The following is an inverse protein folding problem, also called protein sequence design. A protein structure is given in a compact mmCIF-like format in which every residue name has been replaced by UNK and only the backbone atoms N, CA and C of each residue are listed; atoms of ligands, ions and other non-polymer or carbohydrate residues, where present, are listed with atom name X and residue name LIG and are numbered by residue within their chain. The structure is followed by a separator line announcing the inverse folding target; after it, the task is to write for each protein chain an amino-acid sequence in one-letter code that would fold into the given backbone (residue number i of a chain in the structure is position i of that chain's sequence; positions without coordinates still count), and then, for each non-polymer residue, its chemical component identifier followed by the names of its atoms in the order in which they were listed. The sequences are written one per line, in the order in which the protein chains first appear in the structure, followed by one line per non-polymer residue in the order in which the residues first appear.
data_IF_136628989173
#
_entry.id   IF_136628989173
#
_cell.length_a   1.000
_cell.length_b   1.000
_cell.length_c   1.000
_cell.angle_alpha   90.00
_cell.angle_beta   90.00
_cell.angle_gamma   90.00
#
_symmetry.space_group_name_H-M   'P 1'
#
loop_
_entity.id
_entity.type
_entity.pdbx_description
1 polymer ?
#
# COMPACT_ATOMS: atom_id res chain seq x y z
N UNK A 1 -1.09 -5.57 1.00
CA UNK A 1 -1.96 -6.72 0.84
C UNK A 1 -3.32 -6.01 2.05
N UNK A 2 -4.70 -6.92 1.78
CA UNK A 2 -5.63 -6.82 2.70
C UNK A 2 -6.33 -7.76 1.86
N UNK A 3 -7.59 -8.46 2.92
CA UNK A 3 -8.36 -9.40 2.27
C UNK A 3 -9.90 -8.36 2.23
N UNK A 4 -10.12 -7.47 3.10
CA UNK A 4 -11.02 -6.78 3.50
C UNK A 4 -10.96 -5.21 1.99
N UNK A 5 -12.06 -5.16 1.41
CA UNK A 5 -12.14 -3.48 0.93
C UNK A 5 -11.70 -2.34 2.10
N UNK A 6 -11.52 -1.05 1.69
CA UNK A 6 -11.29 -0.04 2.05
C UNK A 6 -10.45 0.18 3.39
N UNK A 7 -9.70 -0.84 3.67
CA UNK A 7 -8.26 -1.14 4.65
C UNK A 7 -7.48 0.11 4.44
N UNK A 8 -7.55 0.52 3.12
CA UNK A 8 -6.61 1.89 2.81
C UNK A 8 -5.20 1.19 2.02
N UNK A 9 -5.46 -0.31 1.10
CA UNK A 9 -4.38 -0.45 0.36
C UNK A 9 -3.70 0.27 -0.86
N UNK A 10 -4.95 0.73 -1.36
CA UNK A 10 -4.22 1.98 -2.26
C UNK A 10 -3.62 3.07 -1.90
N UNK A 11 -4.79 3.49 -0.97
CA UNK A 11 -3.76 4.86 -0.35
C UNK A 11 -2.44 4.15 0.38
N UNK A 12 -2.28 3.31 0.73
CA UNK A 12 -0.75 3.04 1.10
C UNK A 12 -0.01 3.07 -0.10
N UNK A 13 -0.26 2.26 -0.86
CA UNK A 13 0.45 2.33 -2.40
C UNK A 13 0.44 3.71 -2.50
N UNK A 14 -0.33 4.42 -2.77
CA UNK A 14 0.39 6.06 -3.30
C UNK A 14 1.12 6.72 -2.35
N UNK A 15 1.17 6.33 -0.93
CA UNK A 15 2.21 7.02 0.08
C UNK A 15 3.39 6.51 0.40
N UNK A 16 3.31 5.38 -0.54
CA UNK A 16 4.62 4.61 -0.89
C UNK A 16 5.54 5.26 -1.79
N UNK A 17 4.56 5.25 -3.50
CA UNK A 17 4.95 6.26 -4.39
C UNK A 17 4.81 7.56 -4.46
N UNK A 18 4.77 7.80 -3.82
CA UNK A 18 4.95 9.78 -3.56
C UNK A 18 5.64 9.92 -2.40
N UNK A 19 6.07 9.23 -1.79
CA UNK A 19 7.52 8.95 -0.96
C UNK A 19 8.58 8.85 -1.57
N UNK A 20 8.21 7.55 -2.00
CA UNK A 20 10.49 7.70 -3.24
C UNK A 20 10.14 8.56 -4.43
N UNK A 21 9.02 9.21 -5.02
CA UNK A 21 9.40 10.10 -5.83
C UNK A 21 9.56 11.43 -5.21
N UNK A 22 9.11 11.80 -4.18
CA UNK A 22 9.42 12.98 -2.58
C UNK A 22 11.06 12.74 -2.44
N UNK A 23 11.61 11.42 -2.25
CA UNK A 23 13.08 11.03 -2.26
C UNK A 23 14.21 11.53 -3.82
N UNK A 24 13.34 11.64 -4.93
CA UNK A 24 14.27 11.76 -5.88
C UNK A 24 14.53 10.30 -6.21
N UNK A 25 13.72 9.01 -6.06
CA UNK A 25 14.15 7.81 -6.74
C UNK A 25 12.84 7.11 -7.56
N UNK A 26 13.74 6.77 -7.89
CA UNK A 26 12.88 5.62 -9.57
C UNK A 26 11.46 5.00 -8.66
N UNK A 27 10.57 4.66 -9.29
CA UNK A 27 9.50 3.68 -9.08
C UNK A 27 9.13 2.90 -10.30
N UNK A 28 8.78 2.12 -9.89
CA UNK A 28 7.38 1.27 -10.94
C UNK A 28 6.64 0.46 -9.98
N UNK A 29 5.44 0.60 -11.14
CA UNK A 29 3.97 -0.09 -10.07
C UNK A 29 3.29 -1.03 -11.16
N UNK A 30 3.16 -1.76 -10.16
CA UNK A 30 2.36 -2.77 -11.24
C UNK A 30 0.26 -2.91 -10.13
N UNK A 31 -0.13 -2.63 -10.51
CA UNK A 31 -1.95 -2.79 -10.24
C UNK A 31 -2.27 -3.82 -10.36
N UNK A 32 -2.16 -4.56 -9.65
CA UNK A 32 -3.68 -6.26 -9.94
C UNK A 32 -4.98 -5.86 -8.98
N UNK A 33 -5.66 -5.29 -10.26
CA UNK A 33 -6.97 -5.00 -10.36
C UNK A 33 -8.04 -4.65 -11.40
N UNK A 34 -9.06 -4.62 -11.01
CA UNK A 34 -10.41 -4.84 -12.29
C UNK A 34 -10.41 -3.23 -12.79
N UNK A 35 -10.46 -2.47 -11.86
CA UNK A 35 -11.42 -1.06 -11.39
C UNK A 35 -9.64 -0.14 -11.01
N UNK A 36 -8.32 0.12 -12.09
CA UNK A 36 -7.01 0.21 -11.80
C UNK A 36 -7.31 1.86 -11.05
N UNK A 37 -6.79 2.83 -10.27
CA UNK A 37 -6.59 3.97 -10.37
C UNK A 37 -5.33 4.55 -10.44
N UNK A 38 -4.20 3.73 -10.31
CA UNK A 38 -2.53 4.37 -10.28
C UNK A 38 -2.17 4.44 -11.65
N UNK A 39 -2.61 4.33 -12.51
CA UNK A 39 -2.28 4.32 -14.01
C UNK A 39 -2.61 5.64 -14.30
N UNK A 40 -3.54 6.50 -13.15
CA UNK A 40 -4.44 7.36 -13.73
C UNK A 40 -3.23 8.66 -12.93
N UNK A 41 -2.64 8.56 -12.12
CA UNK A 41 -1.98 9.61 -11.37
C UNK A 41 -0.63 9.34 -12.02
N UNK A 42 0.02 7.97 -12.27
CA UNK A 42 1.55 7.69 -12.19
C UNK A 42 1.78 6.76 -14.05
N UNK A 43 0.73 7.43 -15.22
CA UNK A 43 0.29 6.53 -16.33
C UNK A 43 2.21 5.80 -16.97
N UNK A 44 3.41 6.57 -17.08
CA UNK A 44 4.28 6.43 -17.36
C UNK A 44 5.06 5.53 -16.45
N UNK A 45 4.80 5.10 -15.32
CA UNK A 45 5.67 4.67 -14.09
C UNK A 45 4.21 2.97 -13.72
N UNK A 46 3.57 2.92 -14.36
CA UNK A 46 2.29 1.76 -13.84
C UNK A 46 2.02 0.84 -14.74
N UNK A 47 2.64 -0.60 -14.54
CA UNK A 47 1.66 -1.49 -15.01
C UNK A 47 0.11 -2.14 -14.78
N UNK A 48 -0.64 -2.47 -15.60
CA UNK A 48 -1.65 -2.73 -14.61
C UNK A 48 -2.63 -4.37 -15.25
N UNK A 49 -2.55 -5.17 -14.67
CA UNK A 49 -2.87 -6.41 -14.23
C UNK A 49 -4.31 -7.10 -13.99
N UNK A 50 -5.20 -7.37 -14.88
CA UNK A 50 -6.24 -7.68 -14.66
C UNK A 50 -6.29 -9.27 -14.71
N UNK A 51 -6.26 -9.56 -13.10
CA UNK A 51 -6.45 -10.88 -12.67
C UNK A 51 -7.49 -11.83 -12.85
N UNK A 52 -6.81 -13.04 -13.05
CA UNK A 52 -7.60 -13.94 -13.71
C UNK A 52 -9.00 -14.59 -12.88
N UNK A 53 -10.30 -14.80 -13.30
CA UNK A 53 -11.63 -15.04 -12.63
C UNK A 53 -11.06 -16.86 -11.86
N UNK A 54 -12.24 -16.68 -10.97
CA UNK A 54 -12.08 -18.30 -10.35
C UNK A 54 -12.43 -19.05 -11.42
N UNK A 55 -13.00 -18.99 -12.63
CA UNK A 55 -13.36 -20.35 -13.51
C UNK A 55 -12.33 -20.38 -14.50
N UNK A 56 -11.42 -18.97 -14.63
CA UNK A 56 -10.04 -19.38 -15.34
C UNK A 56 -9.14 -19.77 -14.96
N UNK A 57 -8.77 -20.05 -13.68
CA UNK A 57 -7.92 -20.29 -12.79
C UNK A 57 -7.95 -21.82 -12.75
N UNK A 58 -9.62 -22.20 -12.82
CA UNK A 58 -9.85 -23.60 -13.00
C UNK A 58 -9.62 -24.38 -13.83
N UNK A 59 -10.10 -23.80 -15.45
CA UNK A 59 -10.22 -24.06 -15.98
C UNK A 59 -8.37 -24.05 -17.59
N UNK A 60 -7.90 -23.13 -17.35
CA UNK A 60 -6.68 -22.96 -17.96
C UNK A 60 -5.90 -22.22 -16.43
N UNK A 61 -4.85 -23.16 -15.95
CA UNK A 61 -3.82 -22.78 -15.21
C UNK A 61 -2.62 -22.06 -15.46
N UNK A 62 -2.68 -22.67 -17.20
CA UNK A 62 -1.13 -21.60 -17.39
C UNK A 62 -1.40 -20.38 -18.28
N UNK A 63 -2.42 -20.18 -18.66
CA UNK A 63 -3.17 -18.99 -18.94
C UNK A 63 -3.10 -18.23 -17.72
N UNK A 64 -4.09 -18.39 -16.96
CA UNK A 64 -4.58 -17.91 -15.72
C UNK A 64 -2.35 -17.43 -14.69
N UNK A 65 -1.45 -18.12 -15.34
CA UNK A 65 -0.39 -17.83 -14.98
C UNK A 65 0.08 -16.78 -15.28
N UNK A 66 0.08 -16.48 -17.01
CA UNK A 66 1.10 -15.84 -17.85
C UNK A 66 0.10 -14.76 -17.90
N UNK A 67 -1.05 -13.81 -17.24
CA UNK A 67 -1.64 -12.87 -17.28
C UNK A 67 -0.44 -12.18 -16.03
N UNK A 68 0.23 -12.71 -15.31
CA UNK A 68 1.65 -12.16 -14.54
C UNK A 68 2.91 -11.99 -15.23
N UNK A 69 2.89 -12.52 -16.11
CA UNK A 69 4.26 -12.30 -17.17
C UNK A 69 4.67 -10.74 -16.86
N UNK A 70 4.31 -9.50 -16.80
CA UNK A 70 4.52 -8.40 -17.13
C UNK A 70 5.66 -8.34 -15.74
N UNK A 71 4.95 -8.70 -14.31
CA UNK A 71 5.58 -8.73 -13.61
C UNK A 71 7.35 -9.17 -13.68
N UNK A 72 7.60 -10.35 -14.48
CA UNK A 72 8.88 -10.65 -14.38
C UNK A 72 9.84 -9.58 -15.31
N UNK A 73 9.36 -8.71 -16.47
CA UNK A 73 9.85 -7.71 -16.73
C UNK A 73 9.86 -6.28 -16.10
N UNK A 74 9.06 -6.19 -15.31
CA UNK A 74 9.46 -5.26 -14.15
C UNK A 74 10.52 -5.50 -13.08
N UNK A 75 10.29 -6.79 -12.48
CA UNK A 75 11.60 -7.13 -11.67
C UNK A 75 12.63 -7.39 -12.58
N UNK A 76 12.81 -7.51 -13.73
CA UNK A 76 14.36 -7.32 -14.35
C UNK A 76 14.92 -6.28 -14.26
N UNK A 77 13.84 -5.32 -14.67
CA UNK A 77 14.09 -3.67 -14.73
C UNK A 77 14.50 -3.17 -13.67
N UNK A 78 13.85 -3.21 -12.45
CA UNK A 78 14.36 -3.11 -11.02
C UNK A 78 15.86 -3.86 -10.43
N UNK A 79 15.71 -4.92 -10.65
CA UNK A 79 16.84 -5.30 -10.17
C UNK A 79 18.44 -4.91 -10.81
N UNK A 80 18.64 -3.85 -12.02
CA UNK A 80 19.54 -3.55 -12.57
C UNK A 80 19.69 -1.98 -12.03
N UNK A 81 18.85 -1.67 -10.83
CA UNK A 81 18.83 -0.51 -10.87
C UNK A 81 18.70 0.14 -9.19
N UNK A 82 19.02 1.16 -8.43
CA UNK A 82 17.84 1.15 -7.02
C UNK A 82 16.45 1.66 -7.12
N UNK A 83 15.52 1.29 -8.53
CA UNK A 83 14.66 1.49 -8.30
C UNK A 83 13.23 0.59 -7.09
N UNK A 84 12.31 1.28 -6.81
CA UNK A 84 11.90 0.34 -5.77
C UNK A 84 10.70 -0.39 -6.71
N UNK A 85 10.10 -1.04 -6.59
CA UNK A 85 9.03 -2.07 -7.23
C UNK A 85 7.98 -1.86 -5.86
N UNK A 86 7.09 -0.98 -6.81
CA UNK A 86 5.62 -1.42 -5.93
C UNK A 86 4.45 -2.23 -6.46
N UNK A 87 3.79 -2.96 -5.90
CA UNK A 87 2.70 -4.25 -6.16
C UNK A 87 1.45 -3.98 -5.50
N UNK A 88 0.58 -3.31 -5.97
CA UNK A 88 -0.62 -2.61 -5.55
C UNK A 88 -1.61 -4.07 -5.82
N UNK A 89 -2.20 -4.71 -4.69
CA UNK A 89 -3.30 -6.03 -5.06
C UNK A 89 -4.76 -5.73 -4.04
N UNK A 90 -5.38 -5.69 -5.62
CA UNK A 90 -7.01 -5.35 -4.96
C UNK A 90 -7.55 -6.54 -4.11
N UNK A 91 -8.41 -6.43 -3.75
CA UNK A 91 -9.13 -7.16 -2.52
C UNK A 91 -9.78 -8.93 -3.11
N UNK A 92 -10.20 -9.30 -2.68
CA UNK A 92 -11.05 -10.54 -2.67
C UNK A 92 -10.14 -11.76 -3.87
N UNK A 93 -10.41 -11.68 -5.00
CA UNK A 93 -10.22 -12.39 -6.11
C UNK A 93 -9.07 -12.21 -6.71
N UNK A 94 -8.93 -10.77 -7.00
CA UNK A 94 -7.26 -10.48 -7.42
C UNK A 94 -6.15 -10.74 -6.35
N UNK A 95 -6.66 -10.80 -4.87
CA UNK A 95 -5.34 -10.94 -4.54
C UNK A 95 -5.68 -12.54 -4.06
N UNK A 96 -6.12 -13.65 -3.97
CA UNK A 96 -6.18 -14.79 -4.51
C UNK A 96 -5.68 -15.59 -5.79
N UNK A 97 -5.83 -14.46 -6.58
CA UNK A 97 -5.36 -14.67 -8.25
C UNK A 97 -3.75 -15.04 -7.94
N UNK A 98 -3.44 -13.43 -7.14
CA UNK A 98 -2.04 -13.67 -7.36
C UNK A 98 -1.15 -14.02 -6.35
N UNK A 99 -1.72 -14.50 -4.36
CA UNK A 99 -1.37 -15.51 -3.72
C UNK A 99 -0.86 -17.06 -4.81
N UNK A 100 -1.69 -17.39 -5.71
CA UNK A 100 -1.73 -18.43 -6.06
C UNK A 100 -0.82 -18.37 -7.25
N UNK A 101 -0.83 -17.28 -7.65
CA UNK A 101 0.78 -16.92 -8.55
C UNK A 101 2.25 -17.45 -8.01
N UNK A 102 2.18 -16.42 -6.59
CA UNK A 102 2.97 -16.15 -6.00
C UNK A 102 3.58 -17.72 -5.27
N UNK A 103 2.67 -18.28 -4.82
CA UNK A 103 3.15 -19.82 -4.16
C UNK A 103 3.56 -20.70 -5.04
N UNK A 104 2.93 -20.76 -6.97
CA UNK A 104 3.40 -21.47 -7.87
C UNK A 104 4.62 -21.57 -8.68
N UNK A 105 4.71 -19.58 -8.54
CA UNK A 105 5.80 -19.61 -9.50
C UNK A 105 7.11 -19.35 -8.82
N UNK A 106 6.72 -19.56 -6.95
CA UNK A 106 7.83 -19.46 -6.52
C UNK A 106 8.24 -17.48 -6.56
N UNK A 107 7.40 -16.75 -6.66
CA UNK A 107 7.99 -15.30 -6.96
C UNK A 107 8.72 -14.59 -5.87
N UNK A 108 8.72 -14.74 -4.64
CA UNK A 108 9.44 -14.58 -3.80
C UNK A 108 11.15 -14.90 -3.85
N UNK A 109 11.03 -16.32 -4.62
CA UNK A 109 12.16 -16.64 -4.56
C UNK A 109 12.85 -16.24 -5.82
N UNK A 110 12.14 -16.29 -6.60
CA UNK A 110 12.93 -15.52 -8.46
C UNK A 110 13.43 -13.94 -7.68
N UNK A 111 12.48 -12.86 -6.90
CA UNK A 111 12.57 -12.12 -6.42
C UNK A 111 13.98 -12.11 -5.66
N UNK A 112 14.41 -12.86 -4.94
CA UNK A 112 15.45 -12.74 -3.69
C UNK A 112 16.73 -13.29 -4.80
N UNK A 113 16.54 -14.29 -5.72
CA UNK A 113 17.51 -14.12 -6.86
C UNK A 113 18.29 -13.21 -7.61
N UNK A 114 17.26 -12.59 -7.80
CA UNK A 114 17.77 -10.86 -8.74
C UNK A 114 17.95 -9.88 -7.35
N UNK A 115 18.19 -10.38 -6.54
CA UNK A 115 18.82 -9.50 -5.28
C UNK A 115 17.78 -8.37 -4.49
N UNK A 116 16.60 -8.87 -5.05
CA UNK A 116 15.46 -7.63 -4.73
C UNK A 116 14.96 -8.35 -3.22
N UNK A 117 14.74 -7.26 -1.97
CA UNK A 117 14.05 -7.81 -0.75
C UNK A 117 12.38 -7.66 -1.49
N UNK A 118 12.05 -8.94 -0.97
CA UNK A 118 10.48 -8.71 -1.23
C UNK A 118 9.94 -8.44 0.87
N UNK A 119 8.80 -7.56 0.37
CA UNK A 119 8.60 -6.77 1.69
C UNK A 119 7.17 -6.99 1.39
N UNK A 120 5.79 -7.53 2.02
CA UNK A 120 4.65 -7.58 2.38
C UNK A 120 3.88 -6.95 3.14
N UNK A 121 2.77 -5.81 3.24
CA UNK A 121 2.66 -4.72 3.54
C UNK A 121 1.39 -5.49 3.95
N UNK A 122 0.31 -6.25 5.23
CA UNK A 122 -0.44 -6.57 5.41
C UNK A 122 -1.45 -5.31 6.19
N UNK A 123 -2.18 -4.67 5.49
CA UNK A 123 -2.95 -4.08 6.07
C UNK A 123 -4.08 -3.95 7.19
N UNK A 124 -4.20 -3.78 8.19
CA UNK A 124 -5.58 -3.73 9.10
C UNK A 124 -5.92 -2.42 9.49
N UNK A 125 -7.04 -2.67 10.31
CA UNK A 125 -8.09 -1.48 10.64
C UNK A 125 -8.48 -1.58 11.57
N UNK A 126 -9.14 -1.30 13.36
CA UNK A 126 -9.49 -1.34 14.16
C UNK A 126 -11.03 -2.42 13.94
N UNK A 127 -11.27 -2.61 12.86
CA UNK A 127 -12.89 -3.83 12.92
C UNK A 127 -12.34 -4.99 13.22
N UNK A 128 -13.04 -5.39 13.67
CA UNK A 128 -12.91 -7.09 14.38
C UNK A 128 -12.77 -8.15 13.04
N UNK A 129 -13.67 -7.94 12.08
CA UNK A 129 -13.04 -8.73 10.47
C UNK A 129 -12.26 -8.55 9.75
N UNK A 130 -11.34 -7.19 9.97
CA UNK A 130 -10.33 -6.79 9.17
C UNK A 130 -9.38 -7.33 10.13
N UNK A 131 -9.31 -7.73 11.50
CA UNK A 131 -8.17 -7.73 12.29
C UNK A 131 -8.21 -9.42 11.57
N UNK A 132 -9.26 -10.22 11.95
CA UNK A 132 -9.10 -11.43 11.51
C UNK A 132 -8.58 -12.17 10.42
N UNK A 133 -9.14 -11.77 9.54
CA UNK A 133 -8.82 -11.94 7.94
C UNK A 133 -7.41 -11.60 7.55
N UNK A 134 -6.94 -10.11 8.65
CA UNK A 134 -5.55 -9.88 8.18
C UNK A 134 -4.09 -11.10 8.91
N UNK A 135 -4.82 -11.59 10.20
CA UNK A 135 -4.17 -12.42 10.94
C UNK A 135 -4.55 -13.87 9.99
N UNK A 136 -5.35 -13.96 9.11
CA UNK A 136 -5.34 -15.36 8.27
C UNK A 136 -4.41 -15.34 6.94
N UNK A 137 -4.60 -13.88 6.54
CA UNK A 137 -3.49 -13.84 5.57
C UNK A 137 -1.69 -13.52 6.02
N UNK A 138 -1.49 -13.19 7.02
CA UNK A 138 -0.34 -13.71 7.77
C UNK A 138 0.08 -14.64 7.75
N UNK A 139 -0.86 -15.44 8.07
CA UNK A 139 -0.57 -16.81 8.43
C UNK A 139 -0.28 -17.56 7.34
N UNK A 140 -1.09 -17.38 6.21
CA UNK A 140 -1.08 -17.95 4.84
C UNK A 140 0.56 -17.48 3.70
N UNK A 141 0.54 -16.06 3.97
CA UNK A 141 2.20 -15.91 3.50
C UNK A 141 3.27 -15.88 4.07
N UNK A 142 3.30 -16.64 5.12
CA UNK A 142 4.19 -17.05 5.92
C UNK A 142 4.53 -18.51 4.85
N UNK A 143 3.61 -19.47 4.38
CA UNK A 143 3.62 -20.08 4.02
C UNK A 143 3.83 -20.51 2.48
N UNK A 144 2.96 -19.67 1.99
CA UNK A 144 3.33 -18.89 0.27
C UNK A 144 4.21 -17.99 0.07
N UNK A 145 5.31 -17.43 0.70
CA UNK A 145 6.16 -16.13 0.61
C UNK A 145 7.07 -16.46 1.95
N UNK A 146 8.04 -17.44 1.94
CA UNK A 146 9.03 -17.54 3.17
C UNK A 146 9.77 -16.58 3.12
N UNK A 147 10.04 -16.26 1.64
CA UNK A 147 11.76 -15.42 1.93
C UNK A 147 11.11 -13.98 1.70
N UNK A 148 9.55 -13.53 2.05
CA UNK A 148 9.18 -12.53 2.65
C UNK A 148 9.07 -11.50 3.52
N UNK A 149 9.66 -10.13 3.73
CA UNK A 149 9.46 -9.80 5.04
C UNK A 149 7.50 -9.41 5.30
N UNK A 150 7.23 -9.97 5.83
CA UNK A 150 5.76 -9.40 6.19
C UNK A 150 5.88 -8.76 7.49
N UNK A 151 5.37 -7.08 6.77
CA UNK A 151 5.31 -5.99 7.95
C UNK A 151 3.43 -5.78 7.82
N UNK A 152 2.92 -5.91 9.40
CA UNK A 152 1.94 -4.88 9.55
C UNK A 152 1.63 -3.71 9.70
N UNK A 153 0.56 -3.29 8.91
CA UNK A 153 0.14 -2.24 8.58
C UNK A 153 -1.37 -1.77 9.64
N UNK A 154 -1.18 -0.69 10.87
CA UNK A 154 -2.30 -0.40 11.97
C UNK A 154 -2.73 0.95 11.31
N UNK A 155 -3.76 1.43 10.34
CA UNK A 155 -4.73 2.15 9.50
C UNK A 155 -5.49 2.41 10.94
N UNK A 156 -5.18 3.28 11.46
CA UNK A 156 -6.06 4.45 12.61
C UNK A 156 -7.08 4.91 12.22
N UNK A 157 -7.42 4.96 10.74
CA UNK A 157 -8.45 5.72 10.25
C UNK A 157 -9.46 5.67 11.18
N UNK A 158 -10.02 3.93 11.64
CA UNK A 158 -11.12 3.95 12.23
C UNK A 158 -11.17 3.92 13.82
N UNK A 159 -10.05 4.77 14.25
CA UNK A 159 -9.87 4.57 15.99
C UNK A 159 -8.60 3.51 16.13
N UNK A 160 -8.11 3.62 17.14
CA UNK A 160 -7.18 2.74 17.49
C UNK A 160 -6.93 0.97 17.67
N UNK A 161 -6.23 0.46 18.20
CA UNK A 161 -6.15 -0.87 18.32
C UNK A 161 -6.60 -1.12 19.69
N UNK A 162 -7.41 0.02 20.61
CA UNK A 162 -7.73 -0.31 21.93
C UNK A 162 -8.57 -0.91 22.37
N UNK A 163 -8.74 -2.06 22.60
CA UNK A 163 -10.45 -3.02 22.88
C UNK A 163 -10.30 -3.13 24.29
N UNK A 164 -11.80 -3.02 24.53
CA UNK A 164 -12.63 -3.27 25.81
C UNK A 164 -11.95 -4.85 26.33
N UNK A 165 -11.70 -4.62 27.24
CA UNK A 165 -11.46 -6.51 27.95
C UNK A 165 -12.65 -7.28 27.80
N UNK A 166 -12.61 -8.06 27.33
CA UNK A 166 -13.88 -9.36 27.77
C UNK A 166 -14.60 -9.54 26.02
N UNK A 167 -14.49 -8.01 24.93
CA UNK A 167 -14.94 -8.27 24.01
C UNK A 167 -14.34 -9.12 23.03
N UNK A 168 -15.02 -9.06 21.75
CA UNK A 168 -14.84 -10.30 20.78
C UNK A 168 -13.25 -9.64 19.97
N UNK A 169 -13.26 -8.41 19.84
CA UNK A 169 -12.63 -7.91 19.29
C UNK A 169 -11.40 -7.66 19.92
N UNK A 170 -10.82 -7.55 21.21
CA UNK A 170 -10.12 -7.86 22.33
C UNK A 170 -9.39 -9.10 22.12
N UNK A 171 -10.09 -10.28 21.69
CA UNK A 171 -9.74 -11.28 22.28
C UNK A 171 -9.53 -11.94 20.79
N UNK A 172 -9.46 -11.38 19.62
CA UNK A 172 -9.34 -12.06 18.41
C UNK A 172 -7.83 -10.82 18.39
N UNK A 173 -7.98 -9.90 18.68
CA UNK A 173 -6.54 -9.54 18.53
C UNK A 173 -5.59 -9.50 19.29
N UNK A 174 -6.13 -10.15 20.43
CA UNK A 174 -5.04 -10.71 21.63
C UNK A 174 -4.53 -12.42 21.03
N UNK A 175 -5.49 -12.75 20.80
CA UNK A 175 -4.79 -14.49 20.47
C UNK A 175 -4.79 -14.44 18.77
N UNK A 176 -4.78 -13.51 17.71
CA UNK A 176 -5.06 -14.13 16.42
C UNK A 176 -3.18 -12.92 16.42
N UNK A 177 -3.63 -11.66 16.54
CA UNK A 177 -2.33 -10.60 15.93
C UNK A 177 -1.27 -10.41 16.76
N UNK A 178 -1.38 -10.18 18.40
CA UNK A 178 -0.14 -10.32 19.09
C UNK A 178 0.68 -11.43 18.75
N UNK A 179 0.63 -12.60 18.45
CA UNK A 179 1.34 -13.51 18.88
C UNK A 179 2.65 -13.44 17.44
N UNK A 180 1.43 -13.11 16.14
CA UNK A 180 2.07 -12.78 14.73
C UNK A 180 2.71 -11.40 14.98
N UNK A 181 2.96 -10.45 15.82
CA UNK A 181 4.02 -9.26 15.90
C UNK A 181 5.08 -9.58 16.61
N UNK A 182 5.29 -10.82 17.68
CA UNK A 182 6.41 -11.00 17.94
C UNK A 182 7.82 -10.66 17.09
N UNK A 183 8.58 -10.03 17.26
CA UNK A 183 9.85 -9.87 16.32
C UNK A 183 9.78 -9.34 15.22
N UNK A 184 8.59 -8.64 15.19
CA UNK A 184 8.28 -8.23 13.38
C UNK A 184 8.42 -6.80 13.60
N UNK A 185 8.60 -5.48 12.53
CA UNK A 185 8.33 -4.69 12.08
C UNK A 185 7.20 -4.39 12.33
N UNK A 186 6.50 -3.23 12.21
CA UNK A 186 5.25 -2.95 12.03
C UNK A 186 5.05 -1.21 11.23
N UNK A 187 3.93 -0.68 10.97
CA UNK A 187 3.45 0.70 10.51
C UNK A 187 2.42 0.92 11.07
N UNK A 188 2.52 2.11 11.50
CA UNK A 188 0.87 2.83 12.30
C UNK A 188 0.79 3.65 11.19
N UNK A 189 -0.23 3.74 10.28
CA UNK A 189 -0.50 5.03 9.44
C UNK A 189 -1.53 5.55 10.69
N UNK A 190 -1.98 7.37 11.12
CA UNK A 190 -2.48 8.19 11.71
C UNK A 190 -3.70 7.80 11.01
N UNK A 191 -4.84 8.52 11.22
CA UNK A 191 -5.86 9.06 10.94
C UNK A 191 -5.60 10.89 10.06
N UNK A 192 -5.91 10.44 8.74
CA UNK A 192 -6.13 12.08 7.80
C UNK A 192 -6.82 13.08 9.02
N UNK A 193 -6.44 14.09 8.78
CA UNK A 193 -7.79 15.18 9.91
C UNK A 193 -8.90 15.07 8.83
N UNK A 194 -9.78 15.16 9.45
CA UNK A 194 -11.33 14.25 8.93
C UNK A 194 -11.37 15.55 7.27
N UNK A 195 -11.77 14.79 6.53
CA UNK A 195 -11.93 15.49 5.23
C UNK A 195 -10.97 16.20 4.51
N UNK A 196 -9.90 16.17 4.79
CA UNK A 196 -8.75 16.58 4.12
C UNK A 196 -8.18 16.10 2.90
N UNK A 197 -8.01 14.73 3.25
CA UNK A 197 -7.47 14.21 1.60
C UNK A 197 -8.24 13.55 0.34
N UNK A 198 -9.90 13.28 0.61
CA UNK A 198 -11.03 13.25 0.10
C UNK A 198 -10.90 14.46 -1.03
N UNK A 199 -10.78 15.69 -0.62
CA UNK A 199 -10.95 17.05 -1.40
C UNK A 199 -9.50 17.03 -2.81
N UNK A 200 -8.11 16.58 -2.16
CA UNK A 200 -7.44 16.55 -2.65
C UNK A 200 -7.45 15.36 -3.93
N UNK A 201 -8.04 14.20 -3.48
CA UNK A 201 -8.22 12.91 -4.19
C UNK A 201 -9.32 13.28 -5.17
N UNK A 202 -9.88 14.05 -5.00
CA UNK A 202 -11.28 14.43 -6.01
C UNK A 202 -10.74 15.40 -6.98
N UNK A 203 -9.65 16.04 -6.46
CA UNK A 203 -9.07 16.98 -7.61
C UNK A 203 -7.97 16.41 -8.63
N UNK A 204 -8.01 14.68 -8.42
CA UNK A 204 -6.67 13.80 -8.92
C UNK A 204 -5.45 14.61 -8.30
N UNK A 205 -5.25 14.98 -7.15
CA UNK A 205 -4.18 15.14 -6.68
C UNK A 205 -3.20 14.05 -6.05
N UNK A 206 -1.72 13.97 -6.40
CA UNK A 206 -1.04 13.13 -5.71
C UNK A 206 -0.60 13.51 -3.94
N UNK A 207 -0.05 13.00 -2.74
CA UNK A 207 0.09 13.34 -2.01
C UNK A 207 1.39 14.53 -1.97
N UNK A 208 2.24 13.93 -2.94
CA UNK A 208 3.82 14.75 -3.25
C UNK A 208 3.15 16.63 -3.53
N UNK A 209 1.96 16.35 -4.83
CA UNK A 209 1.52 17.88 -5.31
C UNK A 209 0.56 18.28 -4.37
N UNK A 210 -0.04 18.07 -3.49
CA UNK A 210 -1.30 18.58 -2.57
C UNK A 210 -0.19 19.14 -1.65
N UNK A 211 1.14 18.58 -1.08
CA UNK A 211 2.25 19.05 -0.08
C UNK A 211 2.67 20.30 -0.84
N UNK A 212 3.03 20.35 -1.84
CA UNK A 212 4.65 20.77 -2.48
C UNK A 212 3.82 22.07 -3.73
N UNK A 213 2.64 21.93 -3.97
CA UNK A 213 1.78 22.85 -4.73
C UNK A 213 2.04 24.18 -4.21
N UNK A 214 2.23 24.99 -4.74
CA UNK A 214 1.94 26.66 -4.74
C UNK A 214 0.21 26.87 -4.19
N UNK A 215 -0.50 27.63 -3.28
CA UNK A 215 -1.38 28.42 -3.02
C UNK A 215 -2.18 28.67 -4.28
N UNK A 216 -1.51 29.42 -5.67
CA UNK A 216 -2.59 29.59 -6.84
C UNK A 216 -3.30 28.15 -6.88
N UNK A 217 -2.41 27.46 -7.31
CA UNK A 217 -2.74 26.28 -7.68
C UNK A 217 -3.48 25.57 -7.02
N UNK A 218 -3.27 24.92 -5.39
CA UNK A 218 -4.02 24.98 -4.84
C UNK A 218 -5.86 25.50 -4.54
N UNK A 219 -5.75 26.61 -4.55
CA UNK A 219 -6.97 27.45 -5.18
C UNK A 219 -8.06 26.99 -5.96
N UNK A 220 -7.18 27.26 -7.24
CA UNK A 220 -7.61 27.26 -8.66
C UNK A 220 -8.16 25.63 -8.88
N UNK A 221 -7.52 24.05 -8.35
CA UNK A 221 -7.80 23.46 -8.20
C UNK A 221 -9.09 22.58 -7.31
N UNK A 222 -9.27 22.94 -6.10
CA UNK A 222 -9.69 22.90 -4.84
C UNK A 222 -11.31 23.75 -5.12
N UNK A 223 -11.42 25.34 -5.99
CA UNK A 223 -12.02 26.32 -5.44
C UNK A 223 -12.98 26.32 -4.09
N UNK A 224 -11.22 26.97 -3.49
CA UNK A 224 -11.62 27.04 -2.47
C UNK A 224 -10.78 28.46 -1.90
N UNK A 225 -11.16 29.01 -0.71
CA UNK A 225 -10.11 30.33 -0.46
C UNK A 225 -8.99 29.79 0.46
N UNK A 226 -8.14 31.38 0.24
CA UNK A 226 -6.51 30.70 0.70
C UNK A 226 -6.91 29.93 2.00
N UNK A 227 -7.16 30.84 2.97
CA UNK A 227 -7.20 30.50 4.07
C UNK A 227 -7.63 28.81 4.42
N UNK A 228 -8.70 28.05 3.77
CA UNK A 228 -9.00 26.80 3.22
C UNK A 228 -8.22 25.69 2.91
N UNK A 229 -7.56 26.02 2.10
CA UNK A 229 -6.53 25.62 1.19
C UNK A 229 -5.14 25.29 2.19
N UNK A 230 -4.48 26.46 2.36
CA UNK A 230 -3.57 26.74 3.90
C UNK A 230 -3.70 25.79 5.04
N UNK A 231 -5.09 25.74 5.57
CA UNK A 231 -5.24 24.67 6.28
C UNK A 231 -5.61 23.20 5.84
N UNK A 232 -5.65 22.85 5.01
CA UNK A 232 -6.39 21.58 4.89
C UNK A 232 -4.54 20.71 3.98
N UNK A 233 -3.71 21.84 2.97
CA UNK A 233 -2.55 21.75 2.99
C UNK A 233 -2.16 21.31 3.96
N UNK A 234 -1.58 22.15 5.09
CA UNK A 234 -0.99 21.42 6.65
C UNK A 234 -1.61 20.22 7.08
N UNK A 235 -3.02 20.20 7.16
CA UNK A 235 -3.05 18.57 7.91
C UNK A 235 -2.56 17.57 6.65
N UNK A 236 -2.31 17.72 5.18
CA UNK A 236 -2.06 16.44 4.41
C UNK A 236 -0.59 16.76 4.91
N UNK A 237 0.27 17.89 5.03
CA UNK A 237 1.97 17.92 5.16
C UNK A 237 1.86 17.28 6.87
N UNK A 238 1.11 17.33 7.80
CA UNK A 238 1.64 17.21 9.03
C UNK A 238 1.40 14.99 8.70
N UNK A 239 0.55 14.83 8.06
CA UNK A 239 -0.20 13.52 8.35
C UNK A 239 0.85 13.04 7.01
N UNK A 240 1.79 12.95 6.31
CA UNK A 240 3.06 12.83 5.27
C UNK A 240 4.05 12.82 6.31
N UNK A 241 4.60 13.91 6.93
CA UNK A 241 5.76 13.82 7.78
C UNK A 241 5.60 13.37 9.03
N UNK A 242 5.12 12.55 9.16
CA UNK A 242 4.70 11.28 9.83
C UNK A 242 4.83 9.74 9.46
N UNK A 243 4.22 9.54 8.15
CA UNK A 243 4.13 8.51 7.14
C UNK A 243 5.03 8.46 6.59
N UNK A 244 5.65 9.33 6.18
CA UNK A 244 6.71 8.89 4.85
C UNK A 244 8.10 8.31 5.46
N UNK A 245 8.42 8.64 6.79
CA UNK A 245 9.55 8.11 7.81
C UNK A 245 9.28 6.56 7.90
N UNK A 246 8.43 6.86 8.43
CA UNK A 246 7.71 4.81 8.66
C UNK A 246 8.06 4.22 7.39
N UNK A 247 7.00 4.76 6.30
CA UNK A 247 7.17 3.71 5.41
C UNK A 247 8.58 3.75 4.85
N UNK A 248 9.24 4.88 4.90
CA UNK A 248 10.62 4.71 4.53
C UNK A 248 11.74 4.03 4.97
N UNK A 249 11.60 3.72 6.22
CA UNK A 249 12.49 2.66 7.24
C UNK A 249 11.63 1.24 6.64
N UNK A 250 11.13 0.79 5.97
CA UNK A 250 10.26 -0.14 5.83
C UNK A 250 10.78 -0.35 3.97
N UNK A 251 10.42 0.64 3.53
CA UNK A 251 10.59 0.44 1.93
C UNK A 251 11.86 0.64 1.31
N UNK A 252 12.82 1.59 2.21
CA UNK A 252 14.32 1.90 1.81
C UNK A 252 14.54 2.84 1.59
N UNK A 253 13.53 3.86 1.23
CA UNK A 253 13.74 5.46 0.99
C UNK A 253 13.79 6.51 2.48
N UNK A 254 14.39 7.42 1.91
CA UNK A 254 14.46 8.78 2.67
C UNK A 254 13.93 10.21 2.31
N UNK A 255 12.81 10.82 2.55
CA UNK A 255 12.63 11.95 2.25
C UNK A 255 12.89 13.39 3.29
N UNK A 256 13.85 14.01 2.28
CA UNK A 256 14.22 14.98 3.26
C UNK A 256 13.39 15.48 4.19
N UNK A 257 13.62 16.18 5.24
CA UNK A 257 12.73 17.33 5.76
C UNK A 257 11.96 18.19 5.22
N UNK A 258 10.49 18.13 4.58
CA UNK A 258 9.50 18.93 4.11
C UNK A 258 9.80 20.51 5.04
N UNK A 259 10.70 21.30 4.59
CA UNK A 259 10.10 22.72 4.86
C UNK A 259 8.57 22.45 4.39
N UNK A 260 7.80 22.24 6.12
CA UNK A 260 6.45 22.93 5.49
C UNK A 260 6.72 24.35 5.45
N UNK A 261 6.20 25.12 4.53
CA UNK A 261 7.00 26.55 3.98
C UNK A 261 6.56 27.23 5.16
N UNK A 262 7.70 28.56 5.32
CA UNK A 262 7.13 29.83 5.59
C UNK A 262 5.80 30.86 5.40
#
# INVERSE_FOLDING_TARGET
MGPKGGVGKSLTGRLIVDGVIAAQRDVRIAQIDRAPTLPQLYPDKTITIEAPGAEEMRSDLLASMRVFEPLEEMVQSIAKSETIGVIDVGAGQNQRAFLNFVARARFDRFLVDQGIRPIVLVLMTADPSAISQSANLMEELQLVHPDAEIVPVFNLRDGGFKFLAGTPAHKIYNDKIVPLLKDRRRVTLPAIAAGAWPLFESAGMTFTEAVMADEATLIAKLGMSRLMVTALQGYVSEFVSVVWPRLGAIAGFSVGAFDAGR
#
